data_IF_442368078614
#
_entry.id   IF_442368078614
#
_cell.length_a   1.000
_cell.length_b   1.000
_cell.length_c   1.000
_cell.angle_alpha   90.00
_cell.angle_beta   90.00
_cell.angle_gamma   90.00
#
_symmetry.space_group_name_H-M   'P 1'
#
loop_
_entity.id
_entity.type
_entity.pdbx_description
1 polymer ?
#
# COMPACT_ATOMS: atom_id res chain seq x y z
N UNK A 1 -24.67 11.52 29.90
CA UNK A 1 -23.32 10.48 29.88
C UNK A 1 -23.22 10.18 28.30
N UNK A 2 -22.64 10.84 27.37
CA UNK A 2 -22.49 10.95 25.95
C UNK A 2 -20.99 10.15 25.36
N UNK A 3 -20.40 9.01 26.17
CA UNK A 3 -18.70 8.72 25.84
C UNK A 3 -18.23 8.05 24.67
N UNK A 4 -19.55 8.43 24.02
CA UNK A 4 -19.08 8.25 22.27
C UNK A 4 -19.23 9.08 21.11
N UNK A 5 -18.77 10.06 21.42
CA UNK A 5 -18.69 11.49 20.72
C UNK A 5 -17.56 11.04 19.86
N UNK A 6 -17.93 11.32 18.05
CA UNK A 6 -17.06 10.91 17.51
C UNK A 6 -15.80 11.63 17.41
N UNK A 7 -15.49 12.75 18.07
CA UNK A 7 -14.74 13.36 18.45
C UNK A 7 -13.40 12.30 19.44
N UNK A 8 -14.02 11.68 20.41
CA UNK A 8 -13.18 10.41 21.07
C UNK A 8 -12.61 9.66 19.86
N UNK A 9 -12.74 9.12 19.06
CA UNK A 9 -12.49 8.31 18.00
C UNK A 9 -11.15 8.74 17.04
N UNK A 10 -11.47 9.87 16.61
CA UNK A 10 -10.75 11.38 16.34
C UNK A 10 -9.49 11.47 16.90
N UNK A 11 -9.52 11.27 18.50
CA UNK A 11 -8.46 11.48 19.60
C UNK A 11 -7.51 10.45 19.65
N UNK A 12 -8.06 9.10 19.88
CA UNK A 12 -7.96 8.33 19.67
C UNK A 12 -6.75 7.82 18.62
N UNK A 13 -7.71 8.08 17.36
CA UNK A 13 -6.45 7.83 16.08
C UNK A 13 -5.70 8.26 15.83
N UNK A 14 -4.96 9.60 16.38
CA UNK A 14 -3.99 10.45 16.42
C UNK A 14 -2.83 10.17 17.73
N UNK A 15 -3.58 9.71 18.36
CA UNK A 15 -2.61 9.18 19.11
C UNK A 15 -2.19 8.10 18.81
N UNK A 16 -2.88 7.06 18.45
CA UNK A 16 -2.71 5.52 18.04
C UNK A 16 -1.35 5.57 16.68
N UNK A 17 -1.80 6.88 15.90
CA UNK A 17 -1.03 7.20 14.97
C UNK A 17 0.90 7.87 15.42
N UNK A 18 0.60 8.76 16.42
CA UNK A 18 1.64 8.64 17.18
C UNK A 18 2.91 7.93 17.80
N UNK A 19 1.81 6.93 18.41
CA UNK A 19 2.26 5.95 18.88
C UNK A 19 3.68 5.06 18.24
N UNK A 20 2.68 5.00 16.79
CA UNK A 20 2.94 3.64 15.87
C UNK A 20 4.03 4.24 15.03
N UNK A 21 4.12 5.87 14.87
CA UNK A 21 5.09 6.45 14.10
C UNK A 21 4.54 6.37 12.40
N UNK A 22 4.78 7.43 11.79
CA UNK A 22 4.26 7.23 10.28
C UNK A 22 4.68 6.30 9.39
N UNK A 23 6.44 5.57 9.70
CA UNK A 23 6.65 4.91 9.02
C UNK A 23 5.77 3.52 8.78
N UNK A 24 5.56 3.29 10.45
CA UNK A 24 4.72 1.41 10.59
C UNK A 24 3.46 1.78 9.72
N UNK A 25 3.04 3.07 10.75
CA UNK A 25 1.68 2.88 10.07
C UNK A 25 1.54 3.29 8.40
N UNK A 26 2.05 3.40 7.69
CA UNK A 26 1.43 3.48 6.18
C UNK A 26 1.98 2.05 5.61
N UNK A 27 2.66 1.15 6.03
CA UNK A 27 3.02 0.04 5.78
C UNK A 27 2.05 -0.79 6.14
N UNK A 28 1.57 -0.79 7.67
CA UNK A 28 0.23 -1.24 7.61
C UNK A 28 -1.04 -0.77 7.19
N UNK A 29 -1.39 0.14 6.84
CA UNK A 29 -2.01 0.94 5.75
C UNK A 29 -2.21 0.26 4.50
N UNK A 30 -0.84 0.36 3.84
CA UNK A 30 -0.78 -0.44 2.54
C UNK A 30 -1.59 -1.53 2.54
N UNK A 31 -1.05 -2.65 3.25
CA UNK A 31 -1.22 -4.15 3.56
C UNK A 31 -2.82 -3.82 3.71
N UNK A 32 -3.64 -3.44 4.62
CA UNK A 32 -5.00 -4.01 4.87
C UNK A 32 -5.39 -2.94 3.82
N UNK A 33 -5.07 -1.73 2.84
CA UNK A 33 -5.81 -1.23 1.47
C UNK A 33 -5.55 -2.40 0.58
N UNK A 34 -4.63 -2.98 0.01
CA UNK A 34 -4.63 -4.03 -0.92
C UNK A 34 -5.06 -5.08 -0.10
N UNK A 35 -5.77 -5.67 1.24
CA UNK A 35 -6.65 -6.29 1.49
C UNK A 35 -8.18 -6.45 1.01
N UNK A 36 -8.29 -4.88 1.56
CA UNK A 36 -9.44 -4.62 1.31
C UNK A 36 -9.64 -4.02 0.21
N UNK A 37 -8.92 -3.66 -0.37
CA UNK A 37 -9.14 -3.44 -1.99
C UNK A 37 -9.93 -5.53 -2.72
N UNK A 38 -8.52 -6.40 -2.44
CA UNK A 38 -9.12 -7.90 -2.94
C UNK A 38 -10.34 -8.17 -2.21
N UNK A 39 -10.85 -7.95 -1.41
CA UNK A 39 -12.10 -8.40 -0.58
C UNK A 39 -13.22 -7.94 -1.52
N UNK A 40 -13.11 -6.57 -1.75
CA UNK A 40 -14.03 -5.36 -2.18
C UNK A 40 -14.29 -6.14 -4.04
N UNK A 41 -13.35 -6.75 -4.38
CA UNK A 41 -12.66 -6.84 -6.19
C UNK A 41 -13.38 -8.14 -5.81
N UNK A 42 -13.50 -9.60 -5.09
CA UNK A 42 -13.85 -10.83 -4.99
C UNK A 42 -15.34 -10.38 -4.91
N UNK A 43 -15.86 -9.25 -3.70
CA UNK A 43 -17.36 -9.25 -3.45
C UNK A 43 -18.01 -8.48 -5.05
N UNK A 44 -17.80 -7.95 -5.08
CA UNK A 44 -18.08 -7.43 -6.56
C UNK A 44 -18.02 -8.23 -7.72
N UNK A 45 -16.84 -8.95 -7.97
CA UNK A 45 -16.98 -10.14 -8.88
C UNK A 45 -18.20 -11.38 -8.20
N UNK A 46 -18.61 -11.34 -7.43
CA UNK A 46 -19.94 -12.34 -7.46
C UNK A 46 -21.40 -11.40 -7.66
N UNK A 47 -21.51 -10.25 -7.76
CA UNK A 47 -22.70 -9.37 -8.06
C UNK A 47 -22.51 -8.83 -9.59
N UNK A 48 -21.48 -8.99 -9.91
CA UNK A 48 -21.50 -8.84 -11.77
C UNK A 48 -21.25 -9.82 -12.39
N UNK A 49 -21.50 -9.65 -13.40
CA UNK A 49 -21.41 -10.88 -14.54
C UNK A 49 -20.07 -10.82 -15.16
N UNK A 50 -18.76 -11.19 -14.83
CA UNK A 50 -17.73 -11.70 -15.21
C UNK A 50 -17.61 -10.59 -17.03
N UNK A 51 -17.64 -9.33 -16.34
CA UNK A 51 -16.84 -8.45 -18.00
C UNK A 51 -16.07 -7.27 -17.60
N UNK A 52 -14.95 -8.01 -16.68
CA UNK A 52 -13.39 -7.14 -17.63
C UNK A 52 -12.32 -7.68 -16.92
N UNK A 53 -11.45 -7.70 -17.64
CA UNK A 53 -9.92 -8.31 -17.17
C UNK A 53 -9.62 -7.02 -16.90
N UNK A 54 -8.86 -6.55 -15.21
CA UNK A 54 -8.26 -5.61 -14.50
C UNK A 54 -6.95 -5.66 -14.98
N UNK A 55 -6.41 -5.41 -15.46
CA UNK A 55 -4.73 -5.16 -16.03
C UNK A 55 -4.34 -4.60 -14.42
N UNK A 56 -4.24 -5.48 -13.63
CA UNK A 56 -3.24 -5.04 -12.08
C UNK A 56 -2.48 -5.43 -11.39
N UNK A 57 -1.42 -6.52 -11.74
CA UNK A 57 -0.51 -6.15 -11.30
C UNK A 57 0.88 -6.24 -12.33
N UNK A 58 1.55 -5.21 -12.48
CA UNK A 58 2.34 -4.82 -13.12
C UNK A 58 3.07 -3.39 -12.45
N UNK A 59 2.33 -2.78 -11.34
CA UNK A 59 3.35 -1.64 -10.60
C UNK A 59 4.19 -2.21 -9.46
N UNK A 60 4.91 -3.64 -9.20
CA UNK A 60 5.61 -4.41 -8.69
C UNK A 60 7.50 -4.16 -9.53
N UNK A 61 7.42 -3.34 -10.59
CA UNK A 61 8.62 -3.25 -11.38
C UNK A 61 9.25 -1.78 -10.63
N UNK A 62 8.51 -1.01 -10.35
CA UNK A 62 9.14 0.28 -9.98
C UNK A 62 9.63 1.00 -8.43
N UNK A 63 10.34 -0.58 -7.35
CA UNK A 63 10.77 -0.33 -6.50
C UNK A 63 12.40 -1.39 -6.38
N UNK A 64 12.96 -1.34 -7.75
CA UNK A 64 14.63 -1.06 -7.69
C UNK A 64 15.03 0.26 -7.80
N UNK A 65 15.64 0.64 -6.06
CA UNK A 65 16.63 2.27 -5.82
C UNK A 65 17.99 1.33 -7.08
N UNK A 66 17.68 2.32 -7.58
CA UNK A 66 19.00 2.38 -8.99
C UNK A 66 19.95 3.13 -8.30
N UNK A 67 20.84 2.34 -7.26
CA UNK A 67 21.96 2.50 -6.51
C UNK A 67 22.95 1.32 -6.87
N UNK A 68 23.48 1.13 -7.58
CA UNK A 68 24.50 -0.14 -8.32
C UNK A 68 25.63 0.79 -8.64
N UNK A 69 25.96 0.97 -7.68
CA UNK A 69 27.94 1.98 -7.88
C UNK A 69 28.93 0.60 -8.38
N UNK A 70 28.70 0.15 -9.04
CA UNK A 70 29.67 -1.42 -9.37
C UNK A 70 30.06 -1.03 -11.19
N UNK A 71 30.88 -0.15 -11.45
CA UNK A 71 32.16 -0.64 -11.26
C UNK A 71 32.51 -1.81 -12.64
N UNK A 72 33.31 -1.29 -13.44
CA UNK A 72 34.16 -2.11 -14.16
C UNK A 72 33.50 -3.01 -15.50
N UNK A 73 33.02 -2.64 -17.21
CA UNK A 73 33.38 -2.71 -17.91
C UNK A 73 33.64 -1.45 -18.81
N UNK A 74 35.44 -1.87 -19.21
CA UNK A 74 35.98 -2.45 -20.00
C UNK A 74 36.24 -1.39 -21.18
N UNK A 75 37.39 -0.61 -21.96
CA UNK A 75 38.42 -0.70 -21.46
C UNK A 75 38.46 -2.04 -23.16
N UNK A 76 38.16 -1.15 -24.00
CA UNK A 76 38.31 -1.91 -25.90
C UNK A 76 38.00 -0.88 -26.52
N UNK A 77 38.82 0.02 -27.10
CA UNK A 77 38.91 0.51 -28.31
C UNK A 77 40.33 1.27 -28.59
N UNK A 78 40.99 0.12 -29.44
CA UNK A 78 42.53 -0.40 -29.75
C UNK A 78 42.28 -0.33 -31.43
#
# INVERSE_FOLDING_TARGET
MGSFSPIHLLVLAIVAILLLGGGRFSNLMGDVAKGVKNFKKGMAEEDEPRSKPSPRIEAQKAAEPAFDRDGKRVHDEA
#
